data_IF_405554306266
#
_entry.id   IF_405554306266
#
_cell.length_a   1.000
_cell.length_b   1.000
_cell.length_c   1.000
_cell.angle_alpha   90.00
_cell.angle_beta   90.00
_cell.angle_gamma   90.00
#
_symmetry.space_group_name_H-M   'P 1'
#
loop_
_entity.id
_entity.type
_entity.pdbx_description
1 polymer ?
#
# COMPACT_ATOMS: atom_id res chain seq x y z
N UNK A 1 21.94 6.79 3.29
CA UNK A 1 20.72 7.49 3.85
C UNK A 1 21.50 8.19 5.11
N UNK A 2 21.90 9.98 5.26
CA UNK A 2 21.90 10.36 6.38
C UNK A 2 21.68 9.58 7.58
N UNK A 3 22.79 9.37 8.27
CA UNK A 3 22.36 9.21 9.74
C UNK A 3 21.11 9.98 10.76
N UNK A 4 20.12 9.46 10.53
CA UNK A 4 18.63 10.01 10.92
C UNK A 4 18.53 10.25 12.60
N UNK A 5 18.98 11.52 12.82
CA UNK A 5 18.56 12.02 14.30
C UNK A 5 18.22 10.84 14.88
N UNK A 6 18.43 10.21 16.37
CA UNK A 6 17.20 9.25 16.27
C UNK A 6 16.03 9.62 17.19
N UNK A 7 15.97 11.27 17.46
CA UNK A 7 15.11 12.33 18.23
C UNK A 7 14.46 12.94 17.89
N UNK A 8 14.25 13.49 16.51
CA UNK A 8 14.13 14.73 15.86
C UNK A 8 12.47 14.72 15.41
N UNK A 9 12.12 15.99 15.47
CA UNK A 9 10.53 15.70 15.11
C UNK A 9 10.10 14.07 14.25
N UNK A 10 10.91 14.08 13.33
CA UNK A 10 10.50 13.27 11.80
C UNK A 10 10.71 12.17 12.48
N UNK A 11 11.71 11.32 12.74
CA UNK A 11 11.88 10.44 13.38
C UNK A 11 10.96 9.76 14.81
N UNK A 12 10.29 10.65 15.47
CA UNK A 12 9.38 10.20 16.45
C UNK A 12 7.93 10.07 15.38
N UNK A 13 7.83 11.17 14.76
CA UNK A 13 6.74 10.88 13.69
C UNK A 13 6.66 9.93 12.67
N UNK A 14 8.04 9.71 12.04
CA UNK A 14 8.38 8.49 10.98
C UNK A 14 8.01 6.36 12.43
N UNK A 15 8.41 6.58 13.78
CA UNK A 15 7.95 5.79 14.18
C UNK A 15 6.81 5.74 15.08
N UNK A 16 5.67 6.54 15.29
CA UNK A 16 4.59 6.71 15.91
C UNK A 16 3.21 6.03 14.30
N UNK A 17 4.04 6.74 12.98
CA UNK A 17 3.34 6.03 11.81
C UNK A 17 3.43 4.73 11.44
N UNK A 18 4.85 4.13 11.30
CA UNK A 18 4.91 2.83 11.74
C UNK A 18 4.57 1.63 12.66
N UNK A 19 4.07 2.33 13.44
CA UNK A 19 3.39 1.78 14.99
C UNK A 19 2.25 1.25 14.33
N UNK A 20 1.47 2.93 14.04
CA UNK A 20 0.24 2.82 13.90
C UNK A 20 -0.65 1.66 12.61
N UNK A 21 0.40 1.74 11.43
CA UNK A 21 0.44 0.94 10.29
C UNK A 21 0.91 -0.27 10.55
N UNK A 22 1.32 -1.23 11.38
CA UNK A 22 1.69 -2.35 12.15
C UNK A 22 2.89 -3.23 11.38
N UNK A 23 2.35 -2.97 9.42
CA UNK A 23 3.21 -3.34 8.60
C UNK A 23 4.38 -2.75 8.59
N UNK A 24 5.35 -2.99 8.13
CA UNK A 24 6.66 -2.14 7.67
C UNK A 24 7.22 -2.14 6.32
N UNK A 25 6.10 -3.24 5.71
CA UNK A 25 5.87 -3.33 3.97
C UNK A 25 5.52 -2.85 2.87
N UNK A 26 5.24 -3.00 2.02
CA UNK A 26 4.50 -2.28 1.16
C UNK A 26 4.74 -0.81 0.78
N UNK A 27 3.81 0.15 0.32
CA UNK A 27 4.07 1.35 -0.71
C UNK A 27 3.55 2.45 1.04
N UNK A 28 4.45 3.56 0.87
CA UNK A 28 4.27 4.56 1.53
C UNK A 28 4.19 5.89 0.98
N UNK A 29 3.04 6.99 0.92
CA UNK A 29 2.76 8.18 -0.03
C UNK A 29 2.92 9.18 1.59
N UNK A 30 3.65 10.04 1.26
CA UNK A 30 4.21 11.36 1.58
C UNK A 30 3.87 11.87 1.23
N UNK A 31 2.50 12.90 1.36
CA UNK A 31 1.88 14.02 0.67
C UNK A 31 2.34 15.51 1.41
N UNK A 32 2.88 16.40 0.78
CA UNK A 32 3.10 17.29 1.00
C UNK A 32 4.49 17.54 1.72
N UNK A 33 5.15 18.52 1.33
CA UNK A 33 6.94 18.69 2.34
C UNK A 33 7.36 19.56 3.03
N UNK A 34 7.95 19.67 3.67
CA UNK A 34 8.62 21.00 4.42
C UNK A 34 10.07 20.26 4.13
N UNK A 35 10.66 19.55 4.51
CA UNK A 35 12.34 19.29 3.90
C UNK A 35 12.58 17.69 3.70
N UNK A 36 11.60 16.85 3.33
CA UNK A 36 11.40 15.56 2.97
C UNK A 36 12.27 14.38 3.93
N UNK A 37 12.36 14.84 5.36
CA UNK A 37 12.85 14.45 6.57
C UNK A 37 12.29 13.03 6.62
N UNK A 38 10.65 13.52 6.59
CA UNK A 38 10.16 11.83 6.89
C UNK A 38 10.00 10.86 6.06
N UNK A 39 10.03 11.07 4.55
CA UNK A 39 10.17 10.28 3.53
C UNK A 39 11.66 9.55 4.09
N UNK A 40 12.32 10.11 4.30
CA UNK A 40 14.18 9.76 4.92
C UNK A 40 13.93 8.71 6.16
N UNK A 41 13.35 9.08 6.59
CA UNK A 41 13.20 8.83 8.20
C UNK A 41 12.31 7.13 7.96
N UNK A 42 11.48 7.12 7.47
CA UNK A 42 10.34 6.14 6.49
C UNK A 42 11.24 5.18 6.01
N UNK A 43 12.22 5.26 5.01
CA UNK A 43 13.38 4.53 4.21
C UNK A 43 14.10 3.99 5.15
N UNK A 44 14.52 4.62 6.30
CA UNK A 44 16.04 4.16 7.17
C UNK A 44 14.72 3.01 8.04
N UNK A 45 13.71 3.32 8.26
CA UNK A 45 12.81 2.37 9.00
C UNK A 45 12.16 1.28 9.59
N UNK A 46 11.95 1.30 7.65
CA UNK A 46 11.13 0.34 7.51
C UNK A 46 11.84 -0.59 5.68
N UNK A 47 11.01 -1.04 5.58
CA UNK A 47 11.52 -2.13 4.27
C UNK A 47 10.27 -1.32 3.27
N UNK A 48 9.44 -0.31 3.59
CA UNK A 48 8.75 0.47 2.69
C UNK A 48 9.28 1.47 1.87
N UNK A 49 8.70 0.78 0.48
CA UNK A 49 8.79 1.59 -1.09
C UNK A 49 8.27 2.76 -0.77
N UNK A 50 8.57 4.48 -0.63
CA UNK A 50 8.26 5.50 -0.19
C UNK A 50 8.47 6.32 -1.70
N UNK A 51 6.73 6.90 -1.97
CA UNK A 51 6.31 7.83 -3.07
C UNK A 51 6.32 9.37 -2.04
N UNK A 52 6.84 9.92 -2.68
CA UNK A 52 6.83 11.57 -2.46
C UNK A 52 6.27 12.13 -3.09
N UNK A 53 5.06 13.56 -2.84
CA UNK A 53 4.37 14.27 -3.59
C UNK A 53 4.21 15.83 -2.85
N UNK A 54 4.57 16.64 -3.84
CA UNK A 54 4.32 17.82 -3.79
C UNK A 54 4.48 18.72 -4.85
N UNK A 55 3.70 20.21 -4.93
CA UNK A 55 3.50 20.83 -5.80
C UNK A 55 4.91 21.71 -6.32
N UNK A 56 5.28 21.97 -5.13
CA UNK A 56 6.91 22.64 -4.99
C UNK A 56 8.14 21.59 -5.46
N UNK A 57 8.53 22.30 -7.19
CA UNK A 57 9.28 21.77 -7.58
C UNK A 57 10.94 21.27 -6.83
N UNK A 58 10.97 22.47 -6.13
CA UNK A 58 12.26 22.54 -5.96
C UNK A 58 12.73 21.86 -4.24
N UNK A 59 11.30 21.80 -3.84
CA UNK A 59 11.39 20.86 -2.69
C UNK A 59 11.79 18.91 -3.16
N UNK A 60 11.14 19.12 -3.94
CA UNK A 60 11.26 17.23 -4.57
C UNK A 60 12.37 17.73 -5.21
N UNK A 61 12.90 17.92 -5.97
CA UNK A 61 14.31 18.09 -6.82
C UNK A 61 15.57 17.55 -5.32
N UNK A 62 15.80 18.64 -4.27
CA UNK A 62 15.73 19.06 -3.45
C UNK A 62 16.35 17.52 -2.43
N UNK A 63 14.88 16.92 -2.31
CA UNK A 63 14.86 15.16 -1.88
C UNK A 63 15.02 14.08 -2.96
N UNK A 64 15.02 14.64 -4.56
CA UNK A 64 15.71 13.53 -5.37
C UNK A 64 16.83 13.50 -5.60
N UNK A 65 17.72 14.83 -5.21
CA UNK A 65 19.12 14.64 -5.03
C UNK A 65 19.94 13.83 -3.78
N UNK A 66 19.71 13.99 -2.79
CA UNK A 66 19.62 13.09 -1.80
C UNK A 66 19.51 12.05 -1.79
N UNK A 67 18.33 11.23 -1.85
CA UNK A 67 17.96 9.90 -2.15
C UNK A 67 18.83 9.42 -3.29
N UNK A 68 19.26 9.97 -4.18
CA UNK A 68 19.66 9.70 -5.44
C UNK A 68 21.32 9.39 -5.28
N UNK A 69 22.04 10.75 -4.19
CA UNK A 69 23.35 10.19 -3.73
C UNK A 69 23.35 8.85 -2.57
N UNK A 70 22.45 8.89 -2.33
CA UNK A 70 22.25 7.47 -0.82
C UNK A 70 21.86 5.94 -1.95
N UNK A 71 22.10 6.18 -3.72
CA UNK A 71 21.69 5.11 -4.07
C UNK A 71 20.18 4.41 -3.95
N UNK A 72 19.45 4.99 -3.69
CA UNK A 72 17.51 4.34 -3.31
C UNK A 72 16.92 4.90 -4.10
N UNK A 73 17.10 5.79 -5.03
CA UNK A 73 16.28 6.53 -5.77
C UNK A 73 16.05 5.71 -7.15
N UNK A 74 14.41 5.50 -7.42
CA UNK A 74 13.86 4.53 -8.48
C UNK A 74 14.06 2.95 -7.68
N UNK A 75 14.54 2.46 -6.47
CA UNK A 75 14.66 1.13 -5.95
C UNK A 75 13.25 1.58 -5.00
N UNK A 76 13.44 2.08 -3.97
CA UNK A 76 12.57 2.20 -3.07
C UNK A 76 12.14 3.55 -2.63
N UNK A 77 12.24 4.74 -3.36
CA UNK A 77 11.91 5.73 -3.58
C UNK A 77 11.90 6.38 -5.09
N UNK A 78 10.52 7.19 -4.76
CA UNK A 78 9.94 8.04 -5.65
C UNK A 78 9.73 9.58 -5.45
N UNK A 79 9.45 10.29 -6.27
CA UNK A 79 9.36 12.05 -6.30
C UNK A 79 8.38 12.80 -7.16
N UNK A 80 7.36 12.67 -6.88
CA UNK A 80 6.42 13.21 -7.96
C UNK A 80 6.23 15.04 -7.77
N UNK A 81 6.68 15.81 -8.84
CA UNK A 81 6.09 17.45 -8.78
C UNK A 81 4.65 17.45 -9.52
N UNK A 82 3.90 17.39 -8.18
CA UNK A 82 2.37 17.58 -8.36
C UNK A 82 1.53 18.27 -7.34
N UNK A 83 0.31 18.72 -7.58
CA UNK A 83 -0.51 18.82 -6.85
C UNK A 83 -1.54 17.80 -6.05
N UNK A 84 -1.06 17.44 -4.47
CA UNK A 84 -1.51 16.36 -4.31
C UNK A 84 -3.10 15.96 -4.66
N UNK A 85 -3.66 17.27 -4.41
CA UNK A 85 -4.97 16.83 -5.32
C UNK A 85 -5.59 16.41 -6.03
N UNK A 86 -4.88 16.61 -7.29
CA UNK A 86 -5.13 16.20 -8.93
C UNK A 86 -4.01 14.97 -9.23
N UNK A 87 -2.93 14.77 -8.45
CA UNK A 87 -2.14 13.55 -8.75
C UNK A 87 -3.12 12.25 -9.12
N UNK A 88 -3.23 12.10 -10.06
CA UNK A 88 -3.51 10.53 -10.10
C UNK A 88 -2.37 9.27 -9.65
N UNK A 89 -3.12 8.66 -8.75
CA UNK A 89 -2.43 7.66 -8.12
C UNK A 89 -3.14 6.14 -8.32
N UNK A 90 -2.92 5.11 -8.55
CA UNK A 90 -3.28 3.84 -8.39
C UNK A 90 -4.41 4.34 -6.91
N UNK A 91 -5.65 3.38 -7.23
CA UNK A 91 -6.42 2.64 -5.69
C UNK A 91 -5.61 1.83 -5.46
N UNK A 92 -5.97 1.40 -3.54
CA UNK A 92 -5.59 0.33 -3.05
C UNK A 92 -3.94 0.24 -2.93
N UNK A 93 -3.00 1.09 -3.10
CA UNK A 93 -1.74 0.80 -3.16
C UNK A 93 -1.25 0.70 -1.89
N UNK A 94 -1.31 2.17 -0.99
CA UNK A 94 -0.65 2.74 0.14
C UNK A 94 -1.30 2.27 1.59
N UNK A 95 0.21 1.01 2.19
CA UNK A 95 0.11 0.76 3.44
C UNK A 95 -0.15 1.84 4.58
N UNK A 96 0.27 2.63 4.22
CA UNK A 96 0.38 4.37 4.78
C UNK A 96 0.92 5.55 4.06
N UNK A 97 -0.28 6.18 4.53
CA UNK A 97 -0.25 7.45 4.05
C UNK A 97 0.10 8.68 5.38
N UNK A 98 1.13 9.82 5.14
CA UNK A 98 1.28 10.64 6.06
C UNK A 98 1.80 11.74 5.29
N UNK A 99 2.06 12.85 5.67
CA UNK A 99 2.06 14.48 5.67
C UNK A 99 3.33 14.43 6.41
N UNK A 100 4.02 15.86 6.10
CA UNK A 100 5.05 16.50 6.56
C UNK A 100 4.38 17.86 6.91
N UNK A 101 3.57 18.28 6.52
CA UNK A 101 2.60 19.31 6.47
C UNK A 101 1.61 19.24 6.89
N UNK A 102 0.91 20.05 7.58
CA UNK A 102 -0.69 20.15 8.17
C UNK A 102 -1.14 20.14 6.51
N UNK A 103 -2.43 19.82 6.89
CA UNK A 103 -3.50 19.75 5.51
C UNK A 103 -4.35 20.72 5.59
N UNK A 104 -4.59 21.66 6.81
CA UNK A 104 -5.37 22.67 7.17
C UNK A 104 -5.60 23.77 5.94
N UNK A 105 -4.68 24.26 5.29
CA UNK A 105 -4.79 24.82 3.84
C UNK A 105 -5.27 24.00 2.91
N UNK A 106 -4.73 22.71 2.58
CA UNK A 106 -4.92 21.66 1.21
C UNK A 106 -6.38 21.62 1.18
N UNK A 107 -6.78 21.48 -0.19
CA UNK A 107 -8.41 20.91 -0.74
C UNK A 107 -7.95 18.89 -0.71
N UNK A 108 -6.90 18.50 -0.07
CA UNK A 108 -6.63 17.21 -0.50
C UNK A 108 -7.64 16.61 1.11
N UNK A 109 -9.08 15.96 0.18
CA UNK A 109 -10.05 15.42 0.96
C UNK A 109 -9.36 13.97 1.74
N UNK A 110 -10.29 13.52 3.09
CA UNK A 110 -10.51 12.35 3.64
C UNK A 110 -10.64 11.09 2.59
N UNK A 111 -11.39 11.27 1.86
CA UNK A 111 -11.89 10.57 0.66
C UNK A 111 -11.00 10.22 -0.55
N UNK A 112 -10.53 11.56 -0.78
CA UNK A 112 -9.70 11.33 -1.96
C UNK A 112 -7.71 10.52 -1.62
N UNK A 113 -7.60 10.31 -0.24
CA UNK A 113 -6.51 9.54 0.68
C UNK A 113 -6.96 8.05 0.71
N UNK A 114 -8.82 8.10 1.52
CA UNK A 114 -9.15 6.86 1.77
C UNK A 114 -9.00 6.09 0.51
N UNK A 115 -9.59 6.44 -0.66
CA UNK A 115 -9.24 5.54 -2.20
C UNK A 115 -7.80 4.60 -2.20
N UNK A 116 -6.82 5.39 -2.22
CA UNK A 116 -5.28 5.17 -2.35
C UNK A 116 -5.20 3.96 -0.65
N UNK A 117 -5.69 3.89 0.31
CA UNK A 117 -5.23 2.98 0.92
C UNK A 117 -5.37 1.50 0.75
N UNK A 118 -4.61 0.94 0.88
CA UNK A 118 -4.95 -0.91 0.91
C UNK A 118 -5.83 -1.02 1.66
N UNK A 119 -6.76 -1.74 1.54
CA UNK A 119 -7.29 -2.42 1.81
C UNK A 119 -6.79 -3.59 3.38
N UNK A 120 -7.35 -4.27 4.27
CA UNK A 120 -6.99 -4.89 4.70
C UNK A 120 -5.41 -4.32 5.78
N UNK A 121 -5.71 -2.85 6.58
CA UNK A 121 -4.87 -2.44 7.14
C UNK A 121 -4.32 -1.37 6.81
N UNK A 122 -4.49 -0.34 5.41
CA UNK A 122 -3.88 0.73 5.21
C UNK A 122 -3.98 1.84 6.07
N UNK A 123 -3.58 2.25 6.81
CA UNK A 123 -3.64 3.15 7.56
C UNK A 123 -2.94 5.15 6.91
N UNK A 124 -3.83 5.97 7.09
CA UNK A 124 -3.94 7.06 6.75
C UNK A 124 -3.42 7.62 8.49
N UNK A 125 -2.66 8.80 8.40
CA UNK A 125 -2.04 9.33 9.63
C UNK A 125 -1.86 10.49 9.20
N UNK A 126 -2.70 11.77 9.48
CA UNK A 126 -2.84 13.34 9.63
C UNK A 126 -2.76 13.74 10.60
N UNK A 127 -1.49 15.16 10.38
CA UNK A 127 -1.55 15.82 11.38
C UNK A 127 -2.65 17.37 11.38
N UNK A 128 -3.28 18.05 12.45
CA UNK A 128 -3.39 19.19 12.49
C UNK A 128 -4.63 19.61 11.38
N UNK A 129 -5.07 18.65 10.92
CA UNK A 129 -6.30 18.59 9.90
C UNK A 129 -7.58 19.35 10.69
N UNK A 130 -7.93 19.76 9.63
CA UNK A 130 -9.23 20.28 9.90
C UNK A 130 -10.74 19.88 9.58
N UNK A 131 -10.37 18.13 9.40
CA UNK A 131 -11.05 16.97 9.52
C UNK A 131 -12.00 16.58 10.96
N UNK A 132 -13.25 17.61 11.29
CA UNK A 132 -13.78 17.41 12.03
C UNK A 132 -14.46 16.28 12.28
N UNK A 133 -14.63 15.74 13.49
CA UNK A 133 -15.56 14.08 13.27
C UNK A 133 -16.85 14.00 12.36
N UNK A 134 -17.36 15.42 11.97
CA UNK A 134 -18.71 15.79 10.99
C UNK A 134 -17.85 15.57 9.85
N UNK A 135 -17.02 16.33 9.51
CA UNK A 135 -16.48 15.83 8.03
C UNK A 135 -16.16 14.10 7.80
N UNK A 136 -15.31 13.96 8.64
CA UNK A 136 -15.34 12.02 8.87
C UNK A 136 -16.24 11.70 8.36
N UNK A 137 -16.96 11.83 9.07
CA UNK A 137 -18.54 10.90 9.00
C UNK A 137 -19.38 11.06 7.64
N UNK A 138 -19.45 12.59 7.20
CA UNK A 138 -20.31 12.64 5.93
C UNK A 138 -19.58 11.99 4.76
N UNK A 139 -17.66 11.93 4.96
CA UNK A 139 -17.15 11.59 4.27
C UNK A 139 -17.70 9.79 4.09
N UNK A 140 -18.84 9.04 4.30
CA UNK A 140 -18.24 7.80 4.33
C UNK A 140 -17.70 6.91 4.16
N UNK A 141 -16.69 6.65 4.65
CA UNK A 141 -15.12 6.41 4.85
C UNK A 141 -15.54 5.16 5.47
N UNK A 142 -16.18 4.14 3.94
CA UNK A 142 -16.90 2.89 4.11
C UNK A 142 -15.92 1.81 4.68
N UNK A 143 -15.66 0.79 5.72
CA UNK A 143 -15.28 -0.39 6.25
C UNK A 143 -13.62 0.40 6.96
N UNK A 144 -14.05 1.93 7.21
CA UNK A 144 -12.67 2.22 8.04
C UNK A 144 -13.12 1.91 9.76
N UNK A 145 -11.76 2.50 10.57
CA UNK A 145 -11.52 2.24 11.39
C UNK A 145 -10.78 4.25 11.81
N UNK A 146 -11.53 4.90 12.48
CA UNK A 146 -11.13 6.21 12.45
C UNK A 146 -10.97 6.65 14.04
N UNK A 147 -9.99 7.13 14.67
CA UNK A 147 -9.42 8.01 16.17
C UNK A 147 -8.93 8.83 15.97
N UNK A 148 -8.86 9.50 16.61
CA UNK A 148 -8.24 11.13 17.26
C UNK A 148 -7.68 11.45 18.83
N UNK A 149 -6.47 12.11 18.85
CA UNK A 149 -5.76 12.08 19.51
C UNK A 149 -4.80 13.40 19.56
N UNK A 150 -5.66 14.62 20.43
CA UNK A 150 -4.73 15.39 20.29
C UNK A 150 -5.21 16.43 18.62
N UNK A 151 -4.49 16.65 18.09
CA UNK A 151 -3.81 17.21 16.88
C UNK A 151 -3.86 15.78 15.55
N UNK A 152 -3.71 14.81 15.76
CA UNK A 152 -3.47 13.48 14.96
C UNK A 152 -5.03 12.90 14.91
N UNK A 153 -4.95 12.73 13.32
CA UNK A 153 -6.12 12.14 12.95
C UNK A 153 -5.91 10.88 12.05
N UNK A 154 -6.02 9.74 12.78
CA UNK A 154 -6.01 8.57 11.97
C UNK A 154 -6.70 7.40 11.30
N UNK A 155 -7.18 7.25 9.96
CA UNK A 155 -8.02 6.75 9.63
C UNK A 155 -7.46 5.24 9.05
N UNK A 156 -8.01 4.25 9.32
CA UNK A 156 -7.44 2.94 8.88
C UNK A 156 -8.21 2.07 8.37
N UNK A 157 -8.11 1.66 6.65
CA UNK A 157 -9.36 0.58 5.90
C UNK A 157 -9.01 -0.68 6.44
N UNK A 158 -9.89 -1.09 7.12
CA UNK A 158 -10.62 -2.71 7.72
C UNK A 158 -10.79 -3.48 6.70
N UNK A 159 -10.73 -4.71 6.80
CA UNK A 159 -11.04 -6.14 5.85
C UNK A 159 -11.18 -5.37 3.96
N UNK A 160 -12.24 -6.42 3.59
CA UNK A 160 -12.37 -6.24 2.37
C UNK A 160 -12.72 -4.74 1.95
N UNK A 161 -12.63 -4.72 0.73
CA UNK A 161 -13.70 -3.73 -0.48
C UNK A 161 -15.16 -4.02 -0.60
N UNK A 162 -15.87 -3.51 -0.26
CA UNK A 162 -17.49 -3.46 0.37
C UNK A 162 -17.81 -4.32 -1.68
N UNK A 163 -18.25 -5.29 -1.89
CA UNK A 163 -18.97 -5.98 -2.71
C UNK A 163 -17.74 -6.67 -3.51
N UNK A 164 -16.27 -6.82 -2.86
CA UNK A 164 -15.07 -8.32 -2.85
C UNK A 164 -15.74 -9.32 -2.28
N UNK A 165 -15.14 -10.27 -3.14
CA UNK A 165 -15.10 -12.00 -2.76
C UNK A 165 -13.68 -12.51 -2.73
N UNK A 166 -13.79 -13.48 -1.78
CA UNK A 166 -12.50 -14.41 -2.08
C UNK A 166 -12.70 -15.51 -2.86
N UNK A 167 -11.61 -15.90 -3.11
CA UNK A 167 -11.78 -17.11 -3.83
C UNK A 167 -11.03 -18.33 -3.66
N UNK A 168 -11.48 -19.18 -1.90
CA UNK A 168 -10.52 -19.71 -1.58
C UNK A 168 -10.28 -21.28 -1.60
N UNK A 169 -11.40 -21.73 -2.82
CA UNK A 169 -10.89 -23.13 -3.06
C UNK A 169 -10.61 -23.19 -4.26
N UNK A 170 -10.03 -23.80 -5.00
CA UNK A 170 -9.61 -24.42 -6.48
C UNK A 170 -11.01 -23.74 -7.53
N UNK A 171 -11.84 -24.18 -6.63
CA UNK A 171 -12.82 -23.85 -7.57
C UNK A 171 -14.17 -22.88 -6.98
N UNK A 172 -13.41 -21.71 -6.58
CA UNK A 172 -14.06 -20.74 -6.08
C UNK A 172 -14.48 -20.81 -4.61
N UNK A 173 -15.31 -21.81 -3.88
CA UNK A 173 -15.56 -22.09 -2.68
C UNK A 173 -16.02 -23.39 -2.46
N UNK A 174 -16.11 -24.18 -1.37
CA UNK A 174 -16.06 -25.27 -0.69
C UNK A 174 -17.22 -26.13 -1.39
N UNK A 175 -18.03 -25.47 -1.69
CA UNK A 175 -19.44 -26.24 -2.73
C UNK A 175 -18.65 -25.99 -4.04
N UNK A 176 -17.71 -25.93 -4.51
CA UNK A 176 -17.61 -25.73 -6.04
C UNK A 176 -17.74 -25.07 -7.13
N UNK A 177 -18.38 -24.08 -6.70
CA UNK A 177 -19.77 -23.21 -7.90
C UNK A 177 -19.16 -22.72 -9.14
N UNK A 178 -17.87 -22.62 -8.82
CA UNK A 178 -16.88 -22.26 -10.38
C UNK A 178 -17.35 -21.10 -10.70
N UNK A 179 -18.03 -19.91 -9.45
CA UNK A 179 -18.51 -18.94 -9.65
C UNK A 179 -18.53 -17.42 -8.96
N UNK A 180 -17.60 -16.65 -8.51
CA UNK A 180 -17.22 -15.47 -7.93
C UNK A 180 -18.57 -14.93 -8.11
N UNK A 181 -18.72 -14.36 -6.23
CA UNK A 181 -19.64 -13.20 -5.99
C UNK A 181 -19.26 -11.70 -6.02
N UNK A 182 -18.35 -12.03 -6.54
CA UNK A 182 -17.59 -10.39 -7.18
C UNK A 182 -18.08 -9.37 -7.09
N UNK A 183 -18.65 -8.19 -7.07
CA UNK A 183 -19.21 -7.35 -7.77
C UNK A 183 -18.08 -6.06 -8.41
N UNK A 184 -16.66 -6.09 -8.24
CA UNK A 184 -15.79 -5.26 -8.21
C UNK A 184 -15.78 -5.24 -9.49
N UNK A 185 -15.34 -6.82 -9.84
CA UNK A 185 -14.35 -6.63 -11.01
C UNK A 185 -15.72 -6.72 -12.36
N UNK A 186 -15.71 -5.93 -13.09
CA UNK A 186 -16.25 -5.55 -14.41
C UNK A 186 -15.66 -5.38 -15.80
N UNK A 187 -16.67 -6.00 -16.72
CA UNK A 187 -15.66 -5.08 -18.31
C UNK A 187 -16.32 -3.83 -18.04
N UNK A 188 -15.13 -3.11 -18.75
CA UNK A 188 -13.49 -3.69 -19.49
C UNK A 188 -13.01 -3.41 -18.30
N UNK A 189 -11.53 -4.92 -18.58
CA UNK A 189 -10.87 -4.87 -17.44
C UNK A 189 -9.70 -4.34 -17.67
N UNK A 190 -9.07 -3.22 -16.63
CA UNK A 190 -7.89 -2.39 -16.53
C UNK A 190 -6.45 -3.62 -16.18
N UNK A 191 -5.89 -2.75 -15.60
CA UNK A 191 -4.57 -3.54 -15.10
C UNK A 191 -4.58 -2.46 -14.04
N UNK A 192 -4.73 -3.34 -12.43
CA UNK A 192 -4.52 -2.68 -11.47
C UNK A 192 -2.64 -2.14 -11.43
N UNK A 193 -2.47 -3.22 -11.48
CA UNK A 193 -0.59 -3.04 -11.18
C UNK A 193 0.11 -3.95 -12.01
N UNK A 194 1.70 -4.07 -11.35
CA UNK A 194 2.43 -4.74 -12.50
C UNK A 194 3.62 -5.59 -11.66
N UNK A 195 3.85 -6.44 -10.94
CA UNK A 195 4.38 -7.17 -10.38
C UNK A 195 5.82 -6.77 -9.93
N UNK A 196 6.41 -6.92 -8.61
CA UNK A 196 7.89 -6.39 -8.20
C UNK A 196 8.71 -6.85 -9.15
N UNK A 197 8.74 -7.65 -9.94
CA UNK A 197 9.95 -8.27 -10.69
C UNK A 197 9.56 -9.34 -11.85
N UNK A 198 10.63 -9.72 -12.58
CA UNK A 198 9.81 -11.22 -13.24
C UNK A 198 9.01 -11.98 -12.47
N UNK A 199 8.01 -12.97 -13.21
CA UNK A 199 6.93 -13.60 -12.74
C UNK A 199 7.00 -13.95 -11.59
N UNK A 200 6.57 -14.29 -9.96
CA UNK A 200 7.21 -14.93 -8.83
C UNK A 200 6.80 -16.67 -8.66
N UNK A 201 7.31 -16.92 -10.28
CA UNK A 201 7.14 -18.74 -10.46
C UNK A 201 6.33 -18.77 -10.77
N UNK A 202 5.01 -17.95 -11.25
CA UNK A 202 3.83 -18.76 -11.69
C UNK A 202 3.98 -18.72 -13.07
N UNK A 203 4.81 -20.24 -13.46
CA UNK A 203 5.08 -19.80 -14.93
C UNK A 203 4.57 -21.03 -15.68
N UNK A 204 3.94 -20.92 -16.57
CA UNK A 204 2.55 -21.97 -17.20
C UNK A 204 3.57 -23.08 -17.34
N UNK A 205 3.69 -24.18 -17.04
CA UNK A 205 3.58 -25.28 -17.74
C UNK A 205 3.78 -25.60 -19.26
N UNK A 206 4.30 -25.63 -19.74
CA UNK A 206 4.49 -26.06 -21.80
C UNK A 206 3.05 -27.22 -22.02
N UNK A 207 2.66 -27.67 -20.69
CA UNK A 207 1.94 -28.59 -20.46
C UNK A 207 0.47 -28.55 -20.60
N UNK A 208 -0.42 -28.86 -21.36
CA UNK A 208 -2.07 -28.83 -20.92
C UNK A 208 -1.81 -29.38 -19.65
N UNK A 209 -1.21 -29.35 -18.68
CA UNK A 209 -1.20 -30.31 -17.36
C UNK A 209 -1.76 -29.13 -16.88
N UNK A 210 -2.45 -29.24 -15.47
CA UNK A 210 -3.08 -28.26 -14.60
C UNK A 210 -2.18 -27.16 -13.91
N UNK A 211 -2.71 -25.77 -14.67
CA UNK A 211 -1.82 -24.80 -14.13
C UNK A 211 -1.63 -24.30 -12.65
N UNK A 212 -1.30 -23.43 -12.19
CA UNK A 212 -1.13 -23.03 -10.78
C UNK A 212 -2.78 -22.64 -11.14
N UNK A 213 -2.68 -23.09 -9.65
CA UNK A 213 -4.21 -22.96 -9.10
C UNK A 213 -4.31 -22.10 -7.87
N UNK A 214 -4.33 -20.78 -7.71
CA UNK A 214 -4.20 -19.46 -6.75
C UNK A 214 -5.75 -19.61 -6.10
N UNK A 215 -5.19 -19.42 -5.14
CA UNK A 215 -6.50 -18.99 -3.53
C UNK A 215 -6.43 -17.89 -3.33
N UNK A 216 -7.68 -17.24 -2.92
CA UNK A 216 -7.84 -15.50 -2.95
C UNK A 216 -8.04 -15.67 -1.41
N UNK A 217 -7.78 -15.23 -0.44
CA UNK A 217 -8.37 -14.37 0.87
C UNK A 217 -7.54 -13.55 1.58
N UNK A 218 -8.39 -12.43 2.29
CA UNK A 218 -8.37 -11.62 2.66
C UNK A 218 -7.51 -10.72 1.86
N UNK A 219 -7.05 -10.58 0.69
CA UNK A 219 -6.57 -9.61 0.13
C UNK A 219 -4.93 -10.76 -0.26
N UNK A 220 -4.47 -11.57 0.00
CA UNK A 220 -3.66 -12.29 -0.41
C UNK A 220 -3.98 -13.14 -1.65
N UNK A 221 -3.06 -13.39 -2.38
CA UNK A 221 -3.27 -14.59 -3.49
C UNK A 221 -2.04 -15.81 -3.03
N UNK A 222 -2.26 -17.03 -2.91
CA UNK A 222 -2.06 -18.32 -2.56
C UNK A 222 -1.83 -19.12 -3.59
N UNK A 223 -0.66 -19.47 -3.83
CA UNK A 223 -0.17 -20.62 -5.14
C UNK A 223 0.84 -21.62 -4.60
N UNK A 224 0.78 -22.54 -4.86
CA UNK A 224 1.70 -23.55 -5.19
C UNK A 224 2.80 -23.38 -6.16
N UNK A 225 4.07 -23.04 -6.20
CA UNK A 225 5.09 -23.09 -7.30
C UNK A 225 5.90 -24.50 -7.73
N UNK A 226 5.57 -25.47 -8.61
CA UNK A 226 5.64 -26.73 -8.28
C UNK A 226 7.20 -26.86 -8.46
N UNK A 227 7.36 -26.28 -9.38
CA UNK A 227 8.78 -25.90 -9.88
C UNK A 227 10.07 -25.81 -8.65
N UNK A 228 9.87 -24.99 -7.77
CA UNK A 228 10.39 -24.35 -6.97
C UNK A 228 10.39 -25.21 -5.74
N UNK A 229 9.24 -26.19 -5.92
CA UNK A 229 8.52 -26.69 -4.55
C UNK A 229 8.67 -25.64 -3.47
N UNK A 230 8.17 -24.45 -4.07
CA UNK A 230 7.70 -23.46 -3.14
C UNK A 230 6.07 -23.34 -2.63
N UNK A 231 5.66 -22.63 -1.16
CA UNK A 231 3.81 -21.84 -1.24
C UNK A 231 4.68 -20.65 -1.51
N UNK A 232 3.97 -19.41 -2.31
CA UNK A 232 3.75 -18.54 -2.51
C UNK A 232 3.04 -17.26 -1.98
N UNK A 233 3.02 -16.34 -1.50
CA UNK A 233 1.49 -15.54 -0.88
C UNK A 233 2.07 -13.91 -1.49
N UNK A 234 1.38 -13.55 -2.15
CA UNK A 234 1.26 -12.10 -3.10
C UNK A 234 0.37 -11.28 -2.36
N UNK A 235 0.11 -9.85 -2.60
CA UNK A 235 -1.01 -9.01 -2.12
C UNK A 235 -1.11 -8.60 -3.17
N UNK A 236 -2.94 -8.79 -3.14
CA UNK A 236 -3.96 -8.80 -4.79
C UNK A 236 -3.66 -7.06 -5.36
N UNK A 237 -3.54 -5.88 -4.37
CA UNK A 237 -3.41 -4.96 -4.78
C UNK A 237 -2.26 -4.79 -5.06
N UNK A 238 -1.34 -5.09 -4.84
CA UNK A 238 0.44 -4.29 -5.29
C UNK A 238 1.06 -5.19 -5.62
N UNK A 239 1.06 -6.80 -5.67
CA UNK A 239 1.36 -7.73 -6.60
C UNK A 239 3.01 -8.31 -5.53
N UNK A 240 2.81 -7.48 -4.45
CA UNK A 240 4.01 -7.30 -3.88
C UNK A 240 4.26 -8.55 -3.26
N UNK A 241 5.07 -9.74 -3.31
CA UNK A 241 5.59 -11.07 -2.65
C UNK A 241 5.23 -10.54 -1.04
N UNK A 242 4.93 -11.61 -0.40
CA UNK A 242 4.34 -11.14 1.37
C UNK A 242 5.30 -12.02 1.97
N UNK A 243 5.60 -13.52 1.24
CA UNK A 243 6.28 -14.61 1.85
C UNK A 243 6.30 -15.97 1.22
N UNK A 244 7.29 -16.39 0.86
CA UNK A 244 7.29 -17.40 0.37
C UNK A 244 8.08 -18.80 1.51
N UNK A 245 7.49 -20.20 1.06
CA UNK A 245 8.21 -20.79 1.72
C UNK A 245 8.38 -22.27 1.17
N UNK A 246 9.69 -22.65 0.98
CA UNK A 246 9.81 -24.42 0.73
C UNK A 246 8.96 -25.33 1.49
N UNK A 247 8.61 -26.34 0.89
CA UNK A 247 7.70 -27.53 1.01
C UNK A 247 9.16 -28.46 0.59
N UNK A 248 8.87 -29.48 1.54
CA UNK A 248 9.61 -31.01 1.51
C UNK A 248 9.24 -31.62 0.76
N UNK A 249 7.76 -31.69 0.52
CA UNK A 249 7.17 -32.73 -0.46
C UNK A 249 6.15 -31.80 -1.31
N UNK A 250 5.89 -32.16 -2.64
CA UNK A 250 4.99 -31.81 -3.95
C UNK A 250 3.31 -32.01 -2.78
N UNK A 251 2.70 -30.85 -2.69
CA UNK A 251 1.35 -30.75 -2.32
C UNK A 251 0.63 -31.28 -3.62
N UNK A 252 0.06 -32.95 -3.65
CA UNK A 252 -0.62 -33.69 -4.24
C UNK A 252 -2.19 -33.10 -4.38
#
# INVERSE_FOLDING_TARGET
LPKTGKNDKFGQQAQRALTAAGDKGGYALVVGLQTGRLAEELLARSNLKVIAVDADAAKINSLRRRITDAGIYGKRFEAIVADPKSVMLPPYFASLIVSETSFENSAVTPVGLYRLLRPYGGTLLAHDVTWTSDILSKSKLIGSTIWQKGKLTAVQKKGALEGAADWTHESGDAARVYFSTDQLVQAPLGILWYGDGPDHGYEKKKDYGRGVKPEVAEGRLVAFDDAEKEMKAIDIYTGRLLWKRSTESSIV
#
